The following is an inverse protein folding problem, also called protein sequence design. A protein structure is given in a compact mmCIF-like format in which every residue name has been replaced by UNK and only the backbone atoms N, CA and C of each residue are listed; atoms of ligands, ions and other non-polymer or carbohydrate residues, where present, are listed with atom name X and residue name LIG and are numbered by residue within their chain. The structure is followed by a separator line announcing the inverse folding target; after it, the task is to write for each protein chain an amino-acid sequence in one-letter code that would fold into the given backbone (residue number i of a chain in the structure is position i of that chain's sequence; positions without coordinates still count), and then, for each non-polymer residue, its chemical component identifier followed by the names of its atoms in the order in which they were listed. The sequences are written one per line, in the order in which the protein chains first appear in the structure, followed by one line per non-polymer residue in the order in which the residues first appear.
data_IF_377448063584
#
_entry.id   IF_377448063584
#
_cell.length_a   1.000
_cell.length_b   1.000
_cell.length_c   1.000
_cell.angle_alpha   90.00
_cell.angle_beta   90.00
_cell.angle_gamma   90.00
#
_symmetry.space_group_name_H-M   'P 1'
#
loop_
_entity.id
_entity.type
_entity.pdbx_description
1 polymer ?
#
# COMPACT_ATOMS: atom_id res chain seq x y z
N UNK A 1 -3.59 -8.17 22.46
CA UNK A 1 -3.86 -7.17 23.44
C UNK A 1 -3.01 -5.63 22.50
N UNK A 2 -3.85 -5.35 22.19
CA UNK A 2 -3.96 -3.86 21.35
C UNK A 2 -3.77 -3.09 22.18
N UNK A 3 -2.80 -2.18 22.11
CA UNK A 3 -2.32 -0.85 23.41
C UNK A 3 -1.90 0.60 22.32
N UNK A 4 -2.59 1.24 22.96
CA UNK A 4 -2.52 2.81 22.56
C UNK A 4 -0.97 3.26 22.77
N UNK A 5 -0.20 3.54 22.04
CA UNK A 5 1.16 3.82 22.17
C UNK A 5 1.58 5.52 22.14
N UNK A 6 0.63 6.12 20.81
CA UNK A 6 0.46 7.30 21.40
C UNK A 6 -0.81 7.99 20.76
N UNK A 7 -1.01 9.31 20.95
CA UNK A 7 -2.41 9.68 20.11
C UNK A 7 -1.86 10.81 19.30
N UNK A 8 -2.17 11.05 18.06
CA UNK A 8 -1.62 12.14 17.10
C UNK A 8 -2.80 13.10 16.48
N UNK A 9 -2.68 13.85 17.07
CA UNK A 9 -3.44 15.43 17.14
C UNK A 9 -3.07 16.19 15.36
N UNK A 10 -3.93 15.42 14.21
CA UNK A 10 -3.29 15.82 12.98
C UNK A 10 -3.56 17.32 12.36
N UNK A 11 -4.92 17.93 12.84
CA UNK A 11 -4.37 19.43 12.85
C UNK A 11 -5.46 19.63 11.41
N UNK A 12 -5.73 18.42 10.60
CA UNK A 12 -6.50 18.44 9.83
C UNK A 12 -7.80 19.35 9.70
N UNK A 13 -8.29 20.18 8.46
CA UNK A 13 -9.38 20.77 8.29
C UNK A 13 -10.61 19.68 8.41
N UNK A 14 -10.65 18.48 7.81
CA UNK A 14 -11.21 17.56 7.09
C UNK A 14 -10.90 16.03 7.59
N UNK A 15 -12.03 15.07 6.98
CA UNK A 15 -11.22 13.84 6.76
C UNK A 15 -10.09 13.67 5.92
N UNK A 16 -9.27 12.09 7.14
CA UNK A 16 -8.06 11.92 6.96
C UNK A 16 -8.17 10.40 6.27
N UNK A 17 -7.84 9.97 4.89
CA UNK A 17 -7.75 9.44 4.14
C UNK A 17 -6.91 8.29 4.66
N UNK A 18 -5.76 8.52 4.58
CA UNK A 18 -4.36 7.72 5.19
C UNK A 18 -3.31 8.37 5.68
N UNK A 19 -2.80 7.40 6.18
CA UNK A 19 -1.72 7.94 7.02
C UNK A 19 -0.27 6.74 7.29
N UNK A 20 0.36 7.61 6.85
CA UNK A 20 1.45 6.20 7.09
C UNK A 20 2.97 6.45 7.80
N UNK A 21 3.27 5.62 7.86
CA UNK A 21 4.86 5.72 8.92
C UNK A 21 6.25 5.41 8.39
N UNK A 22 6.77 6.16 8.05
CA UNK A 22 8.13 5.63 7.90
C UNK A 22 9.17 4.96 8.35
N UNK A 23 9.81 4.47 7.54
CA UNK A 23 11.00 3.39 7.55
C UNK A 23 10.96 2.90 9.12
N UNK A 24 11.67 4.00 9.61
CA UNK A 24 12.22 4.12 10.90
C UNK A 24 11.12 3.96 12.16
N UNK A 25 10.30 4.60 11.51
CA UNK A 25 9.02 4.63 12.38
C UNK A 25 9.24 6.14 13.78
N UNK A 26 9.74 7.17 12.93
CA UNK A 26 10.32 8.52 13.58
C UNK A 26 9.30 9.39 13.05
N UNK A 27 8.31 9.43 11.72
CA UNK A 27 7.72 10.48 11.33
C UNK A 27 6.57 9.60 10.57
N UNK A 28 5.45 10.15 11.17
CA UNK A 28 3.79 10.09 10.03
C UNK A 28 3.70 10.72 8.85
N UNK A 29 3.19 10.47 8.03
CA UNK A 29 2.75 11.69 6.74
C UNK A 29 1.06 11.01 6.99
N UNK A 30 0.62 11.90 7.02
CA UNK A 30 -1.19 12.37 6.72
C UNK A 30 -1.62 12.69 5.45
N UNK A 31 -3.02 12.51 5.19
CA UNK A 31 -3.12 12.89 3.71
C UNK A 31 -5.12 12.87 4.10
N UNK A 32 -5.01 14.50 3.40
CA UNK A 32 -6.59 14.75 4.14
C UNK A 32 -7.32 15.29 2.60
N UNK A 33 -8.94 14.86 2.72
CA UNK A 33 -9.73 16.09 1.94
C UNK A 33 -9.58 17.40 1.79
N UNK A 34 -8.63 17.96 3.05
CA UNK A 34 -8.32 19.25 2.85
C UNK A 34 -7.27 19.92 2.10
N UNK A 35 -6.98 19.02 1.09
CA UNK A 35 -5.84 18.75 0.01
C UNK A 35 -4.14 19.38 0.42
N UNK A 36 -3.85 18.73 1.61
CA UNK A 36 -2.43 18.70 2.74
C UNK A 36 -2.01 17.75 2.74
N UNK A 37 -1.05 17.43 2.55
CA UNK A 37 -0.14 16.42 2.82
C UNK A 37 0.45 16.91 4.10
N UNK A 38 0.30 16.53 5.68
CA UNK A 38 1.37 16.81 6.61
C UNK A 38 2.01 15.83 7.23
N UNK A 39 3.52 15.98 7.48
CA UNK A 39 5.14 15.17 8.16
C UNK A 39 4.95 15.92 9.27
N UNK A 40 4.57 15.01 10.28
CA UNK A 40 5.24 14.79 11.76
C UNK A 40 6.10 13.95 12.22
N UNK A 41 6.93 14.59 12.60
CA UNK A 41 7.61 13.58 13.52
C UNK A 41 7.46 13.41 14.75
N UNK A 42 7.48 12.20 15.39
CA UNK A 42 7.33 11.83 16.67
C UNK A 42 8.73 10.97 17.10
N UNK A 43 8.95 11.69 18.20
CA UNK A 43 10.00 11.68 19.21
C UNK A 43 9.35 11.18 20.30
N UNK A 44 9.73 10.11 21.24
CA UNK A 44 9.14 9.62 22.60
C UNK A 44 7.62 10.57 23.15
N UNK A 45 6.55 10.22 22.11
CA UNK A 45 5.66 10.59 22.24
C UNK A 45 5.05 11.60 21.79
N UNK A 46 5.82 12.84 21.84
CA UNK A 46 5.78 14.40 21.28
C UNK A 46 5.75 14.46 19.66
N UNK A 47 5.02 14.78 19.92
CA UNK A 47 4.14 15.36 17.77
C UNK A 47 4.58 16.61 17.72
N UNK A 48 5.17 16.79 16.17
CA UNK A 48 5.41 18.15 15.94
C UNK A 48 5.91 18.25 14.25
N UNK A 49 4.70 19.19 13.73
CA UNK A 49 4.33 19.29 12.69
C UNK A 49 5.90 19.75 12.13
N UNK A 50 6.37 19.04 11.04
CA UNK A 50 7.31 19.22 10.65
C UNK A 50 7.03 20.02 9.02
N UNK A 51 5.80 19.25 8.63
CA UNK A 51 5.90 20.24 6.90
C UNK A 51 4.08 20.49 7.04
N UNK A 52 3.81 21.33 6.36
CA UNK A 52 2.55 21.02 5.37
C UNK A 52 2.76 21.12 4.08
N UNK A 53 2.47 20.29 3.26
CA UNK A 53 2.85 19.71 1.71
C UNK A 53 1.69 20.49 0.78
N UNK A 54 1.51 21.54 0.37
CA UNK A 54 -0.01 22.03 -0.42
C UNK A 54 1.04 22.12 -1.70
N UNK A 55 -0.48 21.45 -2.76
CA UNK A 55 -0.15 21.10 -4.11
C UNK A 55 -0.88 20.56 -4.75
N UNK A 56 -1.59 20.02 -4.23
CA UNK A 56 -3.18 19.21 -4.86
C UNK A 56 -3.98 20.45 -4.53
N UNK A 57 -5.01 20.36 -5.95
CA UNK A 57 -5.87 20.58 -5.62
C UNK A 57 -7.11 20.14 -5.90
N UNK A 58 -7.52 18.99 -5.05
CA UNK A 58 -8.08 17.92 -4.45
C UNK A 58 -7.71 17.25 -3.36
N UNK A 59 -9.02 16.65 -2.36
CA UNK A 59 -8.69 15.39 -1.89
C UNK A 59 -7.38 14.47 -2.37
N UNK A 60 -6.86 14.50 -1.37
CA UNK A 60 -5.53 13.14 -1.33
C UNK A 60 -5.74 12.09 -0.57
N UNK A 61 -5.76 10.86 -1.60
CA UNK A 61 -6.38 10.01 -0.58
C UNK A 61 -5.21 8.80 -0.30
N UNK A 62 -4.47 8.91 -1.04
CA UNK A 62 -3.17 8.09 -0.55
C UNK A 62 -1.45 8.32 -0.22
N UNK A 63 -0.72 8.00 0.61
CA UNK A 63 0.37 8.53 0.86
C UNK A 63 1.64 7.34 0.51
N UNK A 64 2.54 7.52 0.07
CA UNK A 64 3.59 6.15 0.21
C UNK A 64 4.95 6.55 0.43
N UNK A 65 5.61 6.18 1.65
CA UNK A 65 7.07 6.88 1.42
C UNK A 65 8.02 5.59 0.78
N UNK A 66 8.65 6.53 0.19
CA UNK A 66 9.80 5.41 -0.20
C UNK A 66 10.69 4.78 0.61
N UNK A 67 12.12 3.48 0.13
CA UNK A 67 13.09 3.06 1.15
C UNK A 67 13.73 4.23 0.97
N UNK A 68 14.42 4.31 2.69
CA UNK A 68 15.53 5.54 2.99
C UNK A 68 16.58 5.25 2.03
N UNK A 69 17.22 4.27 1.13
CA UNK A 69 18.20 3.89 0.12
C UNK A 69 18.29 5.04 -0.77
N UNK A 70 17.08 5.85 -0.75
CA UNK A 70 16.91 6.94 -2.17
C UNK A 70 16.57 8.45 -1.01
N UNK A 71 16.93 8.28 -0.36
CA UNK A 71 16.39 9.60 0.57
C UNK A 71 15.18 9.61 1.19
N UNK A 72 14.72 10.49 1.66
CA UNK A 72 13.57 10.95 2.43
C UNK A 72 12.86 11.39 1.20
N UNK A 73 12.14 10.86 0.33
CA UNK A 73 10.95 10.72 -0.38
C UNK A 73 9.58 10.20 0.07
N UNK A 74 8.55 11.12 -0.42
CA UNK A 74 7.22 10.93 -0.41
C UNK A 74 6.47 10.83 -1.17
N UNK A 75 5.80 10.00 -1.71
CA UNK A 75 4.56 10.29 -2.85
C UNK A 75 2.97 10.62 -2.14
N UNK A 76 2.71 11.12 -2.91
CA UNK A 76 1.32 11.26 -2.74
C UNK A 76 0.28 11.50 -3.99
N UNK A 77 -0.96 10.66 -3.96
CA UNK A 77 -2.12 11.01 -5.03
C UNK A 77 -3.06 11.82 -4.73
N UNK A 78 -4.00 12.11 -5.77
CA UNK A 78 -5.11 12.74 -5.24
C UNK A 78 -6.09 12.96 -6.54
N UNK A 79 -7.34 13.20 -5.87
CA UNK A 79 -8.38 13.28 -7.12
C UNK A 79 -8.39 14.14 -8.05
N UNK A 80 -7.37 15.37 -8.06
CA UNK A 80 -6.93 16.31 -8.93
C UNK A 80 -6.51 15.35 -10.21
N UNK A 81 -6.14 14.03 -10.23
CA UNK A 81 -5.47 13.79 -11.47
C UNK A 81 -4.19 13.50 -11.25
N UNK A 82 -3.10 13.82 -10.48
CA UNK A 82 -1.65 14.21 -10.26
C UNK A 82 -1.51 13.39 -9.19
N UNK A 83 0.11 12.72 -9.09
CA UNK A 83 0.51 12.04 -8.53
C UNK A 83 1.94 13.19 -8.17
N UNK A 84 2.34 13.92 -6.67
CA UNK A 84 3.34 14.22 -6.63
C UNK A 84 4.41 13.51 -5.56
N UNK A 85 5.89 13.59 -6.01
CA UNK A 85 6.79 13.39 -5.60
C UNK A 85 7.30 14.54 -4.80
N UNK A 86 7.41 14.16 -3.37
CA UNK A 86 7.95 15.37 -2.57
C UNK A 86 9.31 14.60 -2.13
N UNK A 87 10.43 15.73 -1.86
CA UNK A 87 11.48 15.12 -1.53
C UNK A 87 12.25 16.22 0.12
N UNK A 88 12.80 15.64 0.58
CA UNK A 88 12.81 16.53 1.79
C UNK A 88 14.59 16.74 1.67
N UNK A 89 14.92 17.58 1.47
CA UNK A 89 16.46 18.76 1.26
C UNK A 89 16.56 20.03 2.27
N UNK A 90 16.38 19.67 3.73
CA UNK A 90 16.43 20.90 4.20
C UNK A 90 14.73 21.19 4.50
N UNK A 91 14.27 21.81 3.57
CA UNK A 91 13.10 21.91 3.19
C UNK A 91 12.37 21.00 2.44
N UNK A 92 10.80 20.53 2.77
CA UNK A 92 10.28 19.47 1.60
C UNK A 92 10.36 20.12 0.51
N UNK A 93 10.01 19.91 -0.39
CA UNK A 93 9.81 20.30 -2.27
C UNK A 93 9.43 18.96 -3.08
N UNK A 94 8.58 19.98 -3.83
CA UNK A 94 7.86 18.64 -5.07
C UNK A 94 9.06 18.37 -6.47
N UNK A 95 9.66 17.29 -6.07
CA UNK A 95 10.80 16.83 -6.72
C UNK A 95 9.97 16.22 -8.14
N UNK A 96 9.06 15.94 -8.17
CA UNK A 96 8.27 15.47 -10.05
C UNK A 96 6.93 15.73 -9.60
N UNK A 97 6.24 15.70 -10.55
CA UNK A 97 4.78 16.00 -10.80
C UNK A 97 4.54 15.31 -12.13
N UNK A 98 3.36 13.92 -11.70
CA UNK A 98 2.68 13.42 -12.76
C UNK A 98 1.93 13.54 -13.16
N UNK A 99 0.93 13.96 -14.23
CA UNK A 99 -0.42 14.60 -14.26
C UNK A 99 -1.08 14.09 -15.72
N UNK A 100 -0.29 12.43 -15.74
CA UNK A 100 -0.81 12.07 -17.51
C UNK A 100 -2.10 11.14 -17.53
N UNK A 101 -2.98 11.57 -16.29
CA UNK A 101 -3.91 10.40 -15.97
C UNK A 101 -4.98 11.60 -15.89
N UNK A 102 -6.45 10.52 -16.83
CA UNK A 102 -7.78 11.90 -17.07
C UNK A 102 -8.53 11.63 -15.95
N UNK A 103 -8.61 11.08 -15.31
CA UNK A 103 -9.29 10.93 -13.52
C UNK A 103 -8.77 10.84 -12.23
N UNK A 104 -9.21 10.86 -11.33
CA UNK A 104 -8.66 10.42 -9.96
C UNK A 104 -7.85 9.65 -9.69
N UNK A 105 -6.59 9.80 -9.28
CA UNK A 105 -5.46 8.69 -8.61
C UNK A 105 -5.52 8.16 -7.09
N UNK A 106 -5.95 7.26 -7.35
CA UNK A 106 -6.97 6.54 -6.30
C UNK A 106 -5.78 5.79 -4.95
N UNK A 107 -4.47 5.49 -5.73
CA UNK A 107 -3.66 4.44 -4.99
C UNK A 107 -1.97 4.99 -5.54
N UNK A 108 -0.91 4.87 -4.92
CA UNK A 108 0.35 4.57 -4.99
C UNK A 108 1.41 3.68 -4.26
N UNK A 109 1.88 2.90 -5.27
CA UNK A 109 2.73 2.61 -3.86
C UNK A 109 3.95 2.44 -4.63
N UNK A 110 4.93 2.29 -3.80
CA UNK A 110 6.53 2.08 -3.79
C UNK A 110 7.20 0.75 -4.35
N UNK A 111 7.57 0.30 -5.29
CA UNK A 111 8.19 -0.92 -5.44
C UNK A 111 9.14 -1.30 -4.73
N UNK A 112 9.46 -2.54 -3.99
CA UNK A 112 11.38 -3.32 -3.64
C UNK A 112 12.09 -2.38 -4.23
N UNK A 113 12.74 -2.02 -2.84
CA UNK A 113 14.21 -0.86 -2.90
C UNK A 113 15.73 -1.90 -4.39
N UNK A 114 14.94 -3.02 -4.39
CA UNK A 114 15.43 -3.79 -5.05
C UNK A 114 15.49 -3.88 -6.71
N UNK A 115 14.53 -2.96 -7.16
CA UNK A 115 13.71 -2.95 -8.31
C UNK A 115 14.61 -1.93 -8.70
N UNK A 116 14.76 -0.66 -7.98
CA UNK A 116 15.10 0.10 -8.27
C UNK A 116 14.04 1.69 -7.47
N UNK A 117 14.40 2.59 -7.77
CA UNK A 117 13.55 3.87 -7.69
C UNK A 117 12.10 3.85 -8.25
N UNK A 118 10.72 3.07 -7.76
CA UNK A 118 9.78 2.70 -9.01
C UNK A 118 8.56 2.77 -8.27
N UNK A 119 7.52 3.70 -8.35
CA UNK A 119 6.38 3.93 -8.09
C UNK A 119 5.05 3.53 -8.79
N UNK A 120 4.16 2.52 -8.46
CA UNK A 120 3.03 2.65 -9.39
C UNK A 120 1.79 3.16 -9.04
N UNK A 121 0.77 3.91 -9.45
CA UNK A 121 -0.15 4.59 -9.28
C UNK A 121 -1.55 4.14 -10.37
N UNK A 122 -2.39 3.62 -9.64
CA UNK A 122 -3.87 3.13 -10.09
C UNK A 122 -4.54 4.87 -10.50
N UNK A 123 -5.03 4.69 -11.57
CA UNK A 123 -6.60 5.51 -11.49
C UNK A 123 -7.70 5.00 -11.91
N UNK A 124 -8.78 5.94 -11.47
CA UNK A 124 -9.90 5.93 -11.84
C UNK A 124 -10.57 6.06 -13.03
N UNK A 125 -9.09 6.24 -14.25
CA UNK A 125 -9.54 6.42 -15.61
C UNK A 125 -9.16 4.98 -16.38
N UNK A 126 -9.21 3.85 -15.26
CA UNK A 126 -8.88 2.84 -15.42
C UNK A 126 -7.27 2.09 -16.14
N UNK A 127 -6.15 3.43 -16.20
CA UNK A 127 -5.12 3.05 -16.59
C UNK A 127 -4.18 2.67 -14.65
N UNK A 128 -2.91 2.37 -15.18
CA UNK A 128 -2.20 1.90 -14.19
C UNK A 128 -0.69 2.59 -15.17
N UNK A 129 -0.18 3.56 -14.02
CA UNK A 129 1.26 3.94 -14.24
C UNK A 129 1.96 3.79 -13.44
N UNK A 130 3.73 2.94 -13.98
CA UNK A 130 4.30 2.70 -13.04
C UNK A 130 5.62 4.21 -14.11
N UNK A 131 6.13 4.76 -12.52
CA UNK A 131 7.18 5.63 -12.99
C UNK A 131 8.49 4.81 -12.56
N UNK A 132 9.21 5.08 -13.40
CA UNK A 132 10.69 4.88 -12.37
C UNK A 132 11.59 5.71 -12.93
N UNK A 133 12.33 6.03 -12.00
CA UNK A 133 13.81 7.08 -12.28
C UNK A 133 14.86 6.56 -12.16
N UNK A 134 15.31 7.00 -13.43
CA UNK A 134 16.60 6.62 -14.24
C UNK A 134 17.97 6.77 -12.90
N UNK A 135 18.47 6.76 -11.80
CA UNK A 135 19.88 7.17 -11.70
C UNK A 135 20.64 7.76 -11.97
N UNK A 136 21.20 7.70 -13.29
CA UNK A 136 22.56 8.05 -13.70
C UNK A 136 22.07 9.49 -14.12
N UNK A 137 20.68 9.65 -14.71
CA UNK A 137 19.81 10.66 -15.45
C UNK A 137 19.18 11.31 -14.82
N UNK A 138 18.62 11.15 -13.17
CA UNK A 138 17.68 11.53 -12.17
C UNK A 138 16.55 12.48 -13.09
N UNK A 139 16.01 11.05 -14.09
CA UNK A 139 15.07 11.51 -15.22
C UNK A 139 13.75 10.30 -15.07
N UNK A 140 12.71 11.04 -14.94
CA UNK A 140 11.80 10.00 -14.60
C UNK A 140 11.19 9.20 -15.98
N UNK A 141 11.08 8.10 -15.91
CA UNK A 141 10.29 7.70 -17.08
C UNK A 141 9.24 6.97 -16.73
N UNK A 142 7.87 7.28 -17.39
CA UNK A 142 6.58 7.02 -17.06
C UNK A 142 6.07 6.07 -18.06
N UNK A 143 5.68 4.80 -17.70
CA UNK A 143 5.09 3.73 -18.09
C UNK A 143 3.67 3.18 -18.52
N UNK A 144 2.67 4.11 -18.93
CA UNK A 144 1.24 4.05 -18.91
C UNK A 144 0.51 2.74 -19.56
N UNK A 145 0.09 1.83 -18.90
CA UNK A 145 -0.81 0.96 -19.11
C UNK A 145 -2.38 1.52 -19.08
N UNK A 146 -2.58 1.41 -20.42
CA UNK A 146 -3.95 1.84 -20.27
C UNK A 146 -4.92 0.76 -20.57
N UNK A 147 -5.94 1.15 -19.68
CA UNK A 147 -7.21 -0.50 -19.64
C UNK A 147 -7.02 -1.51 -18.53
N UNK A 148 -6.34 -1.12 -17.96
CA UNK A 148 -5.93 -2.24 -16.58
C UNK A 148 -7.31 -2.59 -16.24
N UNK A 149 -7.96 -1.94 -15.72
CA UNK A 149 -9.40 -2.55 -15.29
C UNK A 149 -10.79 -1.40 -16.24
N UNK A 150 -11.11 -2.06 -16.49
CA UNK A 150 -12.79 -1.53 -17.25
C UNK A 150 -13.11 0.09 -16.83
N UNK A 151 -13.38 0.12 -15.79
CA UNK A 151 -14.26 1.16 -14.90
C UNK A 151 -13.39 2.10 -14.61
N UNK A 152 -12.06 1.51 -13.77
CA UNK A 152 -11.12 2.14 -12.64
C UNK A 152 -10.59 1.69 -11.75
N UNK A 153 -9.41 1.90 -10.99
CA UNK A 153 -8.43 0.94 -10.39
C UNK A 153 -8.39 2.00 -9.20
N UNK A 154 -8.57 1.15 -7.93
CA UNK A 154 -8.49 1.89 -6.63
C UNK A 154 -7.61 1.37 -6.19
N UNK A 155 -6.51 0.32 -6.38
CA UNK A 155 -5.89 -0.14 -5.46
C UNK A 155 -4.63 -1.00 -5.89
N UNK A 156 -3.13 -0.60 -5.88
CA UNK A 156 -2.25 -1.19 -6.28
C UNK A 156 -1.20 -1.46 -5.08
N UNK A 157 -0.66 -2.49 -5.27
CA UNK A 157 0.33 -3.18 -4.69
C UNK A 157 1.18 -4.27 -5.07
N UNK A 158 2.39 -4.04 -4.95
CA UNK A 158 3.95 -4.76 -5.40
C UNK A 158 4.11 -6.07 -4.55
N UNK A 159 4.18 -6.89 -5.58
CA UNK A 159 4.91 -8.56 -5.11
C UNK A 159 6.28 -8.15 -4.62
N UNK A 160 6.74 -8.39 -3.17
CA UNK A 160 7.95 -8.80 -2.61
C UNK A 160 8.82 -9.19 -3.93
N UNK A 161 10.61 -8.20 -3.74
CA UNK A 161 11.17 -8.67 -4.40
C UNK A 161 11.85 -10.51 -3.73
N UNK A 162 10.88 -11.27 -4.40
CA UNK A 162 11.52 -12.82 -4.31
C UNK A 162 12.66 -13.21 -5.15
N UNK A 163 13.79 -13.22 -4.72
CA UNK A 163 14.69 -13.72 -5.71
C UNK A 163 14.35 -15.26 -6.07
N UNK A 164 14.38 -15.39 -8.01
CA UNK A 164 13.41 -16.87 -7.95
C UNK A 164 14.36 -18.01 -7.73
N UNK A 165 15.82 -17.82 -6.72
CA UNK A 165 15.85 -19.05 -6.37
C UNK A 165 16.23 -18.99 -4.55
N UNK A 166 16.42 -20.03 -4.09
CA UNK A 166 16.49 -19.99 -2.81
C UNK A 166 18.15 -19.96 -2.33
N UNK A 167 18.88 -19.19 -1.87
CA UNK A 167 19.91 -18.94 -1.46
C UNK A 167 20.91 -19.58 -1.09
N UNK A 168 20.72 -20.98 -1.53
CA UNK A 168 21.66 -22.15 -1.47
C UNK A 168 22.12 -22.88 -2.81
N UNK A 169 21.66 -23.02 -3.86
CA UNK A 169 21.89 -23.52 -4.88
C UNK A 169 23.25 -22.55 -5.50
N UNK A 170 23.93 -22.79 -4.92
CA UNK A 170 25.73 -22.37 -5.55
C UNK A 170 26.07 -22.90 -6.58
N UNK A 171 25.20 -23.43 -7.37
CA UNK A 171 25.52 -24.55 -8.90
C UNK A 171 25.22 -23.36 -10.18
N UNK A 172 24.38 -22.47 -10.09
CA UNK A 172 24.24 -22.00 -10.93
C UNK A 172 25.13 -21.20 -11.55
N UNK A 173 26.30 -20.96 -12.47
CA UNK A 173 26.62 -20.07 -13.06
C UNK A 173 26.09 -18.63 -13.32
N UNK A 174 26.46 -17.55 -13.04
CA UNK A 174 26.86 -16.05 -13.95
C UNK A 174 25.81 -15.46 -14.64
N UNK A 175 24.47 -15.86 -14.10
CA UNK A 175 23.47 -14.98 -15.05
C UNK A 175 22.86 -14.59 -13.37
N UNK A 176 22.90 -13.64 -12.93
CA UNK A 176 21.31 -13.31 -11.90
C UNK A 176 20.43 -13.53 -12.08
N UNK A 177 19.22 -13.98 -11.66
CA UNK A 177 18.19 -14.18 -12.38
C UNK A 177 17.39 -13.27 -12.21
N UNK A 178 16.82 -12.84 -13.44
CA UNK A 178 16.39 -11.92 -13.23
C UNK A 178 15.36 -11.72 -12.55
N UNK A 179 14.95 -10.84 -11.59
CA UNK A 179 14.00 -10.38 -10.77
C UNK A 179 12.86 -10.22 -11.42
N UNK A 180 11.59 -10.89 -11.10
CA UNK A 180 10.57 -10.79 -11.91
C UNK A 180 9.48 -10.09 -11.20
N UNK A 181 9.50 -8.26 -12.05
CA UNK A 181 9.01 -7.69 -11.43
C UNK A 181 7.15 -8.12 -11.21
N UNK A 182 6.68 -8.09 -10.30
CA UNK A 182 5.01 -7.92 -10.10
C UNK A 182 4.22 -7.23 -9.60
N UNK A 183 3.11 -6.84 -10.30
CA UNK A 183 2.46 -5.98 -9.58
C UNK A 183 0.65 -6.99 -9.29
N UNK A 184 0.24 -6.50 -8.22
CA UNK A 184 -1.43 -6.99 -8.00
C UNK A 184 -2.43 -5.31 -8.14
N UNK A 185 -3.09 -5.11 -8.67
CA UNK A 185 -4.48 -3.94 -8.90
C UNK A 185 -5.61 -4.53 -8.61
N UNK A 186 -6.87 -3.59 -8.19
CA UNK A 186 -7.89 -4.24 -7.93
C UNK A 186 -8.45 -2.87 -8.80
N UNK A 187 -9.93 -3.45 -9.17
CA UNK A 187 -10.39 -2.74 -9.83
C UNK A 187 -12.02 -2.60 -9.46
N UNK A 188 -12.59 -1.38 -10.14
CA UNK A 188 -13.88 -1.47 -9.94
C UNK A 188 -14.98 -2.06 -10.66
N UNK A 189 -14.33 -2.87 -11.32
CA UNK A 189 -14.80 -4.11 -12.29
C UNK A 189 -14.77 -5.46 -11.84
N UNK A 190 -14.62 -5.42 -10.64
CA UNK A 190 -15.09 -6.64 -9.49
C UNK A 190 -13.86 -7.39 -9.48
N UNK A 191 -12.41 -7.03 -10.17
CA UNK A 191 -11.69 -7.61 -10.84
C UNK A 191 -9.94 -7.84 -9.77
N UNK A 192 -9.56 -8.23 -9.27
CA UNK A 192 -8.02 -8.82 -9.12
C UNK A 192 -7.38 -9.20 -10.35
N UNK A 193 -6.52 -8.06 -10.82
CA UNK A 193 -5.35 -8.97 -11.62
C UNK A 193 -4.21 -8.62 -11.30
N UNK A 194 -3.08 -9.65 -11.48
CA UNK A 194 -1.68 -9.32 -11.92
C UNK A 194 -1.09 -9.11 -12.92
N UNK A 195 0.13 -8.27 -12.52
CA UNK A 195 0.86 -7.69 -14.28
C UNK A 195 1.98 -8.28 -13.33
N UNK A 196 2.32 -8.73 -14.50
CA UNK A 196 4.50 -9.00 -14.88
C UNK A 196 5.04 -7.85 -15.78
N UNK A 197 5.92 -7.52 -15.57
CA UNK A 197 7.02 -7.39 -16.35
C UNK A 197 7.77 -8.12 -17.51
N UNK A 198 7.53 -8.04 -18.36
CA UNK A 198 7.85 -8.68 -19.48
C UNK A 198 8.42 -8.04 -20.96
N UNK A 199 9.65 -7.72 -20.29
CA UNK A 199 11.29 -7.26 -21.13
C UNK A 199 10.85 -5.64 -20.92
N UNK A 200 10.03 -4.90 -21.90
CA UNK A 200 9.55 -3.20 -21.91
C UNK A 200 8.33 -2.88 -21.60
N UNK A 201 8.06 -4.22 -21.10
CA UNK A 201 5.89 -4.06 -21.14
C UNK A 201 5.42 -4.99 -20.10
N UNK A 202 4.17 -4.32 -19.81
CA UNK A 202 3.24 -5.12 -18.49
C UNK A 202 2.51 -5.48 -18.89
N UNK A 203 2.31 -7.04 -18.87
CA UNK A 203 1.17 -8.05 -19.19
C UNK A 203 0.72 -8.43 -18.21
N UNK A 204 -0.73 -8.53 -18.44
CA UNK A 204 -1.57 -9.45 -17.38
C UNK A 204 -1.66 -10.74 -17.38
N UNK A 205 -1.06 -11.06 -16.24
CA UNK A 205 -0.47 -12.53 -16.04
C UNK A 205 -1.53 -13.65 -15.57
N UNK A 206 -2.45 -12.80 -14.61
CA UNK A 206 -3.95 -13.68 -14.47
C UNK A 206 -4.72 -12.58 -14.11
N UNK A 207 -6.15 -12.83 -13.74
CA UNK A 207 -7.15 -12.19 -13.84
C UNK A 207 -8.14 -13.45 -12.36
N UNK A 208 -8.53 -12.73 -11.69
CA UNK A 208 -9.03 -13.24 -10.45
C UNK A 208 -10.26 -12.83 -9.94
N UNK A 209 -11.65 -13.34 -10.43
CA UNK A 209 -12.97 -13.25 -10.43
C UNK A 209 -13.57 -13.96 -9.46
N UNK A 210 -13.69 -13.51 -8.07
CA UNK A 210 -14.67 -13.92 -6.89
C UNK A 210 -15.57 -12.78 -6.32
N UNK A 211 -14.99 -11.43 -6.43
CA UNK A 211 -15.43 -10.45 -6.14
C UNK A 211 -17.04 -10.34 -6.50
N UNK A 212 -18.14 -10.00 -6.13
CA UNK A 212 -18.93 -9.66 -6.73
C UNK A 212 -19.74 -8.08 -6.87
N UNK A 213 -18.67 -7.23 -6.14
CA UNK A 213 -18.79 -5.55 -6.54
C UNK A 213 -17.29 -5.13 -6.68
N UNK A 214 -16.86 -3.82 -6.48
CA UNK A 214 -15.89 -3.13 -6.43
C UNK A 214 -14.78 -3.41 -5.71
N UNK A 215 -13.67 -3.68 -6.22
CA UNK A 215 -12.47 -4.05 -5.11
C UNK A 215 -12.01 -2.62 -4.78
N UNK A 216 -12.01 -2.59 -3.32
CA UNK A 216 -11.33 -1.48 -2.71
C UNK A 216 -10.49 -1.74 -2.49
N UNK A 217 -9.56 -2.17 -1.64
CA UNK A 217 -7.92 -2.70 -1.92
C UNK A 217 -7.21 -3.69 -2.35
N UNK A 218 -6.24 -4.11 -2.21
CA UNK A 218 -5.45 -4.54 -2.54
C UNK A 218 -3.94 -5.16 -1.90
N UNK A 219 -3.59 -5.91 -1.15
CA UNK A 219 -2.25 -6.32 -0.06
C UNK A 219 -1.63 -7.34 -0.63
N UNK A 220 -0.40 -7.48 -1.36
CA UNK A 220 0.33 -8.20 -1.22
C UNK A 220 1.31 -8.59 -0.16
N UNK A 221 1.15 -10.09 0.06
CA UNK A 221 1.99 -10.44 1.58
C UNK A 221 3.23 -10.66 1.39
N UNK A 222 4.27 -9.71 2.48
CA UNK A 222 5.72 -9.88 2.51
C UNK A 222 6.29 -11.68 2.54
N UNK A 223 6.83 -11.76 1.52
CA UNK A 223 7.01 -13.37 1.63
C UNK A 223 8.01 -13.91 2.16
N UNK A 224 8.55 -13.64 3.61
CA UNK A 224 9.60 -13.99 4.10
C UNK A 224 10.29 -15.44 3.70
N UNK A 225 11.21 -15.69 3.09
CA UNK A 225 11.59 -17.49 2.85
C UNK A 225 10.53 -18.32 2.78
N UNK A 226 9.00 -17.95 2.50
CA UNK A 226 8.64 -18.65 1.81
C UNK A 226 8.19 -18.81 0.77
N UNK A 227 7.83 -19.91 -0.22
CA UNK A 227 7.72 -19.96 -1.58
C UNK A 227 6.41 -19.67 -1.43
N UNK A 228 5.43 -19.23 -0.79
CA UNK A 228 3.91 -19.24 -0.95
C UNK A 228 3.17 -17.66 -1.09
N UNK A 229 3.32 -17.53 -2.02
CA UNK A 229 2.52 -16.43 -1.89
C UNK A 229 1.10 -15.80 -1.80
N UNK A 230 0.75 -14.89 -1.17
CA UNK A 230 -0.34 -14.62 -0.83
C UNK A 230 -0.50 -13.32 -1.02
N UNK A 231 -1.91 -12.46 -1.10
CA UNK A 231 -2.59 -11.67 -1.50
C UNK A 231 -4.01 -11.91 -0.94
N UNK A 232 -3.94 -10.79 0.08
CA UNK A 232 -5.43 -10.58 0.61
C UNK A 232 -5.96 -9.26 -0.71
N UNK A 233 -7.34 -9.48 -1.16
CA UNK A 233 -8.23 -8.18 -1.20
C UNK A 233 -9.73 -8.15 -0.73
N UNK A 234 -9.75 -7.04 -0.45
CA UNK A 234 -11.04 -6.88 -0.25
C UNK A 234 -12.39 -5.76 -1.06
N UNK A 235 -13.55 -6.01 -1.03
CA UNK A 235 -14.35 -5.35 -1.59
C UNK A 235 -15.54 -4.92 -1.02
N UNK A 236 -16.31 -3.72 -1.73
CA UNK A 236 -17.49 -3.48 -1.65
C UNK A 236 -19.17 -5.01 -1.02
N UNK A 237 -18.85 -5.73 -1.85
CA UNK A 237 -19.23 -7.17 -1.39
C UNK A 237 -19.09 -7.33 0.28
N UNK A 238 -18.33 -6.62 1.17
CA UNK A 238 -18.33 -7.00 2.43
C UNK A 238 -17.15 -8.23 2.44
N UNK A 239 -16.71 -8.92 1.44
CA UNK A 239 -15.96 -10.15 1.69
C UNK A 239 -14.55 -9.53 1.75
N UNK A 240 -13.52 -10.28 2.67
CA UNK A 240 -12.26 -10.32 2.53
C UNK A 240 -11.83 -11.64 1.85
N UNK A 241 -11.26 -11.64 0.70
CA UNK A 241 -10.31 -13.06 0.00
C UNK A 241 -8.92 -12.90 -0.05
N UNK A 242 -8.29 -13.94 0.68
CA UNK A 242 -7.20 -14.41 0.57
C UNK A 242 -6.79 -15.22 -0.47
N UNK A 243 -6.12 -14.58 -1.07
CA UNK A 243 -5.08 -15.75 -2.66
C UNK A 243 -4.16 -15.94 -2.10
N UNK A 244 -4.14 -17.89 -2.30
CA UNK A 244 -2.54 -18.32 -2.05
C UNK A 244 -2.33 -19.02 -3.50
N UNK A 245 -1.21 -18.52 -3.62
CA UNK A 245 0.05 -19.55 -4.61
C UNK A 245 0.74 -19.96 -4.38
N UNK A 246 1.32 -21.22 -4.95
CA UNK A 246 3.03 -21.81 -4.48
C UNK A 246 3.71 -21.17 -5.97
N UNK A 247 2.95 -21.17 -7.04
CA UNK A 247 3.90 -21.21 -8.61
C UNK A 247 4.07 -19.27 -9.00
N UNK A 248 3.21 -18.92 -8.26
CA UNK A 248 3.04 -17.68 -8.87
C UNK A 248 1.82 -16.65 -9.70
N UNK A 249 1.12 -18.63 -10.30
CA UNK A 249 0.63 -18.46 -11.70
C UNK A 249 -0.67 -19.09 -11.26
N UNK A 250 -0.84 -19.91 -10.89
CA UNK A 250 -2.60 -21.03 -10.12
C UNK A 250 -2.90 -20.03 -8.71
N UNK A 251 -3.85 -19.10 -9.05
CA UNK A 251 -4.27 -18.48 -7.58
C UNK A 251 -5.08 -19.31 -7.03
N UNK A 252 -5.59 -19.35 -5.82
CA UNK A 252 -6.43 -20.62 -5.05
C UNK A 252 -7.11 -19.19 -3.97
N UNK A 253 -8.33 -18.66 -4.37
CA UNK A 253 -8.90 -17.93 -3.52
C UNK A 253 -9.18 -18.73 -2.21
N UNK A 254 -9.54 -18.26 -1.32
CA UNK A 254 -10.41 -18.47 0.36
C UNK A 254 -10.86 -17.38 0.77
N UNK A 255 -12.52 -17.42 1.09
CA UNK A 255 -13.07 -16.34 1.62
C UNK A 255 -12.50 -16.52 3.40
N UNK A 256 -11.89 -15.24 3.61
CA UNK A 256 -11.83 -15.04 5.00
C UNK A 256 -12.67 -14.95 5.93
N UNK A 257 -13.81 -13.65 5.43
CA UNK A 257 -15.16 -13.48 6.38
C UNK A 257 -15.77 -12.63 5.22
N UNK A 258 -17.20 -12.70 5.98
CA UNK A 258 -18.05 -11.97 5.60
C UNK A 258 -18.54 -10.67 6.52
N UNK A 259 -18.25 -9.34 6.34
CA UNK A 259 -18.22 -8.48 7.30
C UNK A 259 -19.90 -7.76 6.89
N UNK A 260 -20.25 -7.50 7.95
CA UNK A 260 -21.66 -6.86 8.06
C UNK A 260 -21.95 -5.34 6.90
N UNK A 261 -20.72 -4.41 7.04
CA UNK A 261 -20.41 -3.34 6.42
C UNK A 261 -19.11 -3.58 5.00
N UNK A 262 -19.13 -3.07 4.08
CA UNK A 262 -18.07 -2.66 3.47
C UNK A 262 -17.11 -2.63 3.97
N UNK A 263 -15.66 -3.39 3.22
CA UNK A 263 -14.36 -3.44 3.91
C UNK A 263 -13.72 -1.93 2.89
N UNK A 264 -12.84 -1.48 3.53
CA UNK A 264 -12.25 0.06 2.54
C UNK A 264 -10.83 -0.54 2.09
N UNK A 265 -10.18 -1.38 3.56
CA UNK A 265 -8.49 -1.65 3.43
C UNK A 265 -7.86 -2.85 3.94
N UNK A 266 -6.89 -3.17 3.43
CA UNK A 266 -6.33 -4.66 4.08
C UNK A 266 -4.93 -4.37 4.31
N UNK A 267 -4.47 -4.19 5.21
CA UNK A 267 -2.52 -4.03 5.36
C UNK A 267 -2.32 -5.16 5.95
N UNK A 268 -0.95 -5.94 5.76
CA UNK A 268 -0.27 -7.21 6.10
C UNK A 268 0.85 -6.71 6.93
N UNK A 269 0.47 -7.53 7.81
CA UNK A 269 2.15 -6.81 8.97
C UNK A 269 3.64 -7.54 8.09
N UNK A 270 4.45 -6.70 8.63
CA UNK A 270 5.50 -6.94 7.91
C UNK A 270 6.11 -8.25 8.10
N UNK A 271 6.10 -9.53 8.70
CA UNK A 271 6.68 -10.46 8.72
C UNK A 271 5.37 -11.52 8.01
N UNK A 272 4.17 -10.78 6.98
CA UNK A 272 3.38 -11.65 6.37
C UNK A 272 2.46 -12.53 7.16
N UNK A 273 2.31 -12.41 8.28
CA UNK A 273 1.41 -13.45 9.48
C UNK A 273 0.04 -13.14 9.43
N UNK A 274 0.01 -11.43 10.16
CA UNK A 274 -0.83 -11.18 10.17
C UNK A 274 -1.68 -10.02 9.25
N UNK A 275 -2.86 -10.13 9.23
CA UNK A 275 -4.17 -9.09 8.47
C UNK A 275 -4.30 -7.93 9.28
N UNK A 276 -4.38 -7.18 8.84
CA UNK A 276 -5.48 -6.04 9.37
C UNK A 276 -6.35 -5.80 8.49
N UNK A 277 -7.61 -5.68 8.67
CA UNK A 277 -9.22 -5.02 8.24
C UNK A 277 -9.71 -4.13 8.56
N UNK A 278 -9.99 -3.24 7.51
CA UNK A 278 -10.67 -2.17 8.67
C UNK A 278 -12.32 -2.28 7.86
N UNK A 279 -13.34 -2.05 8.44
CA UNK A 279 -14.46 -2.01 8.28
C UNK A 279 -15.43 -0.64 7.87
N UNK A 280 -16.43 -0.34 7.18
CA UNK A 280 -17.10 0.57 6.99
C UNK A 280 -17.91 1.13 8.57
N UNK A 281 -17.93 -0.14 9.59
CA UNK A 281 -18.31 -0.20 10.82
C UNK A 281 -17.57 0.72 11.43
N UNK A 282 -16.29 1.09 11.50
CA UNK A 282 -15.58 2.25 12.19
C UNK A 282 -14.64 1.01 12.75
N UNK A 283 -14.63 -0.42 13.00
CA UNK A 283 -13.57 -0.71 13.34
C UNK A 283 -12.57 -1.83 12.30
N UNK A 284 -11.72 -2.24 12.92
CA UNK A 284 -10.05 -2.27 12.81
C UNK A 284 -10.24 -4.16 13.53
N UNK A 285 -10.38 -4.90 12.46
CA UNK A 285 -9.64 -6.23 12.90
C UNK A 285 -8.82 -7.08 12.69
N UNK A 286 -7.72 -7.59 13.10
CA UNK A 286 -6.98 -8.39 13.39
C UNK A 286 -6.79 -9.53 12.76
N UNK A 287 -6.55 -10.37 11.58
CA UNK A 287 -6.64 -11.91 11.02
C UNK A 287 -5.19 -12.26 11.70
N UNK A 288 -5.11 -13.86 11.99
CA UNK A 288 -3.86 -15.03 11.24
C UNK A 288 -4.83 -15.89 11.12
N UNK A 289 -3.26 -16.62 9.96
CA UNK A 289 -4.22 -18.02 9.84
C UNK A 289 -3.21 -19.09 11.06
N UNK A 290 -4.31 -20.36 11.68
CA UNK A 290 -3.62 -21.17 12.27
C UNK A 290 -2.86 -22.35 11.49
N UNK A 291 -2.35 -23.26 12.00
CA UNK A 291 -1.50 -24.05 11.53
C UNK A 291 -2.53 -25.29 10.90
N UNK A 292 -3.79 -25.02 10.69
CA UNK A 292 -4.96 -25.84 10.02
C UNK A 292 -5.08 -24.84 8.50
N UNK A 293 -4.66 -24.05 8.21
CA UNK A 293 -5.18 -22.73 7.56
C UNK A 293 -5.98 -22.31 7.24
N UNK A 294 -6.73 -22.67 8.77
CA UNK A 294 -7.94 -21.35 8.67
C UNK A 294 -7.55 -19.85 9.13
N UNK A 295 -8.25 -19.18 8.99
CA UNK A 295 -8.46 -17.71 9.62
C UNK A 295 -9.19 -17.61 10.37
N UNK A 296 -8.02 -16.94 11.70
CA UNK A 296 -9.02 -16.75 13.16
C UNK A 296 -8.47 -15.15 13.50
N UNK A 297 -9.93 -14.18 13.73
CA UNK A 297 -9.77 -12.83 14.25
C UNK A 297 -9.23 -13.11 15.87
N UNK A 298 -7.84 -12.22 15.92
CA UNK A 298 -7.19 -12.12 16.79
C UNK A 298 -7.42 -10.75 18.07
N UNK A 299 -8.20 -10.06 17.06
CA UNK A 299 -8.67 -8.49 18.22
C UNK A 299 -9.33 -7.75 17.14
N UNK A 300 -10.22 -7.02 17.60
CA UNK A 300 -10.98 -5.80 17.00
C UNK A 300 -10.92 -4.71 18.11
N UNK A 301 -10.47 -3.56 17.16
CA UNK A 301 -10.65 -2.16 17.42
C UNK A 301 -11.85 -1.29 17.31
N UNK A 302 -12.33 -0.96 18.24
CA UNK A 302 -13.28 -0.01 18.05
C UNK A 302 -12.96 1.36 18.13
N UNK A 303 -13.50 2.46 17.46
CA UNK A 303 -13.40 3.76 17.86
C UNK A 303 -13.35 4.11 19.13
N UNK A 304 -12.28 4.98 19.87
CA UNK A 304 -12.29 5.12 21.37
C UNK A 304 -11.56 4.19 22.23
N UNK A 305 -11.73 2.93 21.46
CA UNK A 305 -10.93 1.64 22.49
C UNK A 305 -9.54 2.20 22.61
N UNK A 306 -8.78 3.33 23.73
CA UNK A 306 -7.55 3.36 23.65
C UNK A 306 -7.20 4.53 24.61
N UNK A 307 -8.34 5.08 24.50
CA UNK A 307 -7.59 6.18 25.83
C UNK A 307 -6.88 5.99 26.78
N UNK A 308 -5.57 6.70 26.96
CA UNK A 308 -5.00 6.41 27.87
C UNK A 308 -5.32 6.65 29.08
N UNK A 309 -5.57 5.70 30.33
CA UNK A 309 -6.03 5.23 31.62
C UNK A 309 -5.14 6.86 31.83
N UNK A 310 -5.51 7.65 32.62
CA UNK A 310 -5.11 8.76 33.16
C UNK A 310 -3.95 8.17 34.53
N UNK A 311 -2.26 8.95 33.81
CA UNK A 311 -1.40 8.97 34.68
C UNK A 311 -1.57 9.13 36.30
N UNK A 312 -2.13 7.63 36.87
CA UNK A 312 -1.16 7.38 38.44
C UNK A 312 -0.47 7.62 38.42
N UNK A 313 0.00 9.37 38.58
CA UNK A 313 1.59 9.11 40.09
C UNK A 313 1.47 8.22 41.43
N UNK A 314 2.52 6.98 41.09
CA UNK A 314 3.43 6.87 41.98
C UNK A 314 4.27 7.14 42.38
N UNK A 315 4.49 7.96 42.88
CA UNK A 315 4.84 8.37 44.23
C UNK A 315 5.79 7.14 44.98
N UNK A 316 6.78 6.91 45.04
CA UNK A 316 7.66 6.73 45.84
C UNK A 316 9.25 6.51 45.78
#
# INVERSE_FOLDING_TARGET
MVSVLNTVDTGHEDMIHDAEMDYYGLRLATCSSDHSVKIYDIKNGTQTLTADLKGHYGPVWQVAWAHPKYGNLLASCSYDRKVIIWKEAGEWVKLYEYSSHDSSVNSVAWAPHEFGLMLACGSSDGSLSVLTNNPDTGNWDAKKIPNAHTIGCNAVSWCPATSPNPAFDASAGSRSPAIVKRLVTGGCDNLVKIWKEEGDRWIEEAKLEVHSDWVRDVAWAPSIGLPRSIIASCSQDRRVIIWSSDDNITWTPTVLHTFDDVVWNVSWSLTGNILAVSGGDNKVSLWRENNESQWICISEVSKGQGQMVGSEQRAL
#
